data_IF_753988518329
#
_entry.id   IF_753988518329
#
_cell.length_a   1.000
_cell.length_b   1.000
_cell.length_c   1.000
_cell.angle_alpha   90.00
_cell.angle_beta   90.00
_cell.angle_gamma   90.00
#
_symmetry.space_group_name_H-M   'P 1'
#
loop_
_entity.id
_entity.type
_entity.pdbx_description
1 polymer ?
#
# COMPACT_ATOMS: atom_id res chain seq x y z
N UNK A 1 -8.32 16.13 9.07
CA UNK A 1 -7.47 15.41 8.17
C UNK A 1 -7.76 16.26 6.48
N UNK A 2 -6.68 17.44 6.83
CA UNK A 2 -6.96 17.88 5.07
C UNK A 2 -6.54 16.82 3.85
N UNK A 3 -7.07 16.27 2.97
CA UNK A 3 -6.95 15.37 2.27
C UNK A 3 -5.78 15.87 1.37
N UNK A 4 -5.22 15.53 1.37
CA UNK A 4 -3.82 16.30 0.45
C UNK A 4 -4.40 15.79 -1.03
N UNK A 5 -4.03 16.53 -1.95
CA UNK A 5 -4.43 15.43 -3.28
C UNK A 5 -3.32 15.07 -3.81
N UNK A 6 -2.14 14.78 -3.44
CA UNK A 6 -1.02 13.89 -3.87
C UNK A 6 -1.95 12.56 -3.41
N UNK A 7 -3.07 12.06 -2.40
CA UNK A 7 -2.84 11.18 -1.61
C UNK A 7 -4.18 10.26 -2.57
N UNK A 8 -5.13 11.01 -3.19
CA UNK A 8 -5.58 10.71 -3.95
C UNK A 8 -5.35 10.17 -5.39
N UNK A 9 -4.39 10.98 -5.39
CA UNK A 9 -3.19 10.79 -7.26
C UNK A 9 -2.86 9.57 -7.02
N UNK A 10 -1.85 9.23 -5.91
CA UNK A 10 -1.29 8.16 -5.71
C UNK A 10 -1.86 6.82 -5.54
N UNK A 11 -3.34 6.95 -4.72
CA UNK A 11 -4.29 5.64 -4.44
C UNK A 11 -4.75 5.49 -6.22
N UNK A 12 -4.66 6.43 -7.13
CA UNK A 12 -5.46 6.12 -8.40
C UNK A 12 -4.79 5.52 -9.26
N UNK A 13 -3.16 5.82 -9.00
CA UNK A 13 -2.00 4.93 -9.68
C UNK A 13 -1.65 4.12 -9.07
N UNK A 14 -1.91 3.21 -7.73
CA UNK A 14 -2.25 2.48 -7.04
C UNK A 14 -2.91 1.40 -7.73
N UNK A 15 -3.86 2.23 -7.85
CA UNK A 15 -5.44 1.29 -8.53
C UNK A 15 -5.00 0.71 -9.90
N UNK A 16 -4.39 1.22 -10.86
CA UNK A 16 -3.72 1.21 -12.47
C UNK A 16 -2.85 0.22 -12.23
N UNK A 17 -1.85 0.29 -11.08
CA UNK A 17 -0.67 -0.46 -11.15
C UNK A 17 -1.35 -1.97 -10.57
N UNK A 18 -2.40 -2.41 -9.80
CA UNK A 18 -3.20 -3.17 -9.34
C UNK A 18 -3.57 -3.99 -10.44
N UNK A 19 -4.53 -2.87 -11.65
CA UNK A 19 -5.33 -3.48 -12.81
C UNK A 19 -3.82 -4.37 -13.39
N UNK A 20 -2.64 -3.96 -13.69
CA UNK A 20 -1.51 -4.47 -14.47
C UNK A 20 -1.23 -5.47 -13.83
N UNK A 21 -1.35 -5.95 -12.54
CA UNK A 21 -1.32 -7.04 -12.11
C UNK A 21 -0.15 -6.94 -11.03
N UNK A 22 0.41 -5.94 -10.36
CA UNK A 22 1.21 -5.71 -9.56
C UNK A 22 0.78 -5.82 -7.78
N UNK A 23 1.61 -6.73 -7.73
CA UNK A 23 1.45 -6.90 -6.00
C UNK A 23 1.51 -5.90 -5.00
N UNK A 24 1.03 -6.38 -3.61
CA UNK A 24 1.05 -5.27 -2.63
C UNK A 24 2.34 -4.94 -2.56
N UNK A 25 3.26 -5.48 -2.31
CA UNK A 25 4.61 -4.70 -2.53
C UNK A 25 5.01 -4.07 -3.53
N UNK A 26 5.02 -4.17 -4.66
CA UNK A 26 5.34 -3.44 -5.77
C UNK A 26 4.52 -2.14 -5.51
N UNK A 27 2.73 -2.34 -5.22
CA UNK A 27 2.21 -0.83 -4.73
C UNK A 27 3.04 -0.44 -3.76
N UNK A 28 3.25 -1.05 -2.77
CA UNK A 28 4.31 0.03 -1.80
C UNK A 28 5.50 0.63 -1.79
N UNK A 29 6.08 0.15 -2.67
CA UNK A 29 7.20 0.32 -3.40
C UNK A 29 6.68 1.66 -4.52
N UNK A 30 5.61 1.63 -5.01
CA UNK A 30 5.53 2.49 -6.10
C UNK A 30 5.01 3.63 -5.30
N UNK A 31 4.24 3.70 -3.91
CA UNK A 31 3.33 4.85 -2.91
C UNK A 31 4.56 5.29 -2.86
N UNK A 32 5.68 4.58 -2.07
CA UNK A 32 7.08 5.06 -1.67
C UNK A 32 7.67 5.73 -2.69
N UNK A 33 7.80 5.66 -3.81
CA UNK A 33 8.15 6.91 -5.30
C UNK A 33 7.81 7.47 -5.37
N UNK A 34 6.03 7.57 -5.14
CA UNK A 34 5.66 8.81 -5.58
C UNK A 34 5.64 9.80 -4.92
N UNK A 35 5.18 9.05 -3.18
CA UNK A 35 5.50 10.43 -1.86
C UNK A 35 6.85 10.20 -1.41
N UNK A 36 7.82 9.99 -1.97
CA UNK A 36 9.46 10.39 -1.40
C UNK A 36 9.28 10.56 0.17
N UNK A 37 9.78 11.69 0.45
CA UNK A 37 10.36 12.20 1.98
C UNK A 37 8.72 11.74 2.74
N UNK A 38 7.38 12.23 1.66
CA UNK A 38 6.28 12.23 2.75
C UNK A 38 5.66 10.58 2.72
N UNK A 39 6.50 10.04 2.34
CA UNK A 39 6.02 8.56 2.54
C UNK A 39 6.55 7.75 4.12
N UNK A 40 5.24 7.71 4.99
CA UNK A 40 5.15 7.35 6.37
C UNK A 40 3.99 6.37 6.54
N UNK A 41 3.70 6.05 8.32
CA UNK A 41 2.27 5.77 8.46
C UNK A 41 1.29 6.17 7.74
N UNK A 42 1.14 7.78 7.62
CA UNK A 42 -0.18 8.55 7.66
C UNK A 42 -0.56 8.25 5.77
N UNK A 43 0.27 8.53 5.62
CA UNK A 43 0.55 8.54 3.62
C UNK A 43 0.18 7.17 3.26
N UNK A 44 0.90 6.14 3.45
CA UNK A 44 0.88 5.01 3.70
C UNK A 44 -0.92 4.36 4.02
N UNK A 45 -1.14 4.71 4.95
CA UNK A 45 -3.28 4.31 4.99
C UNK A 45 -3.52 4.81 4.80
N UNK A 46 -3.65 6.32 4.55
CA UNK A 46 -4.39 7.28 3.22
C UNK A 46 -4.86 6.78 2.11
N UNK A 47 -3.25 6.73 1.46
CA UNK A 47 -3.45 5.80 -0.25
C UNK A 47 -3.94 4.81 -0.73
N UNK A 48 -3.40 3.41 0.72
CA UNK A 48 -3.88 2.30 0.40
C UNK A 48 -5.57 2.02 0.98
N UNK A 49 -6.15 2.84 1.79
CA UNK A 49 -7.44 3.10 1.81
C UNK A 49 -8.23 3.55 1.01
N UNK A 50 -7.86 4.47 0.15
CA UNK A 50 -8.14 5.26 -0.75
C UNK A 50 -8.20 4.20 -1.94
N UNK A 51 -7.50 3.75 -2.16
CA UNK A 51 -7.72 2.49 -3.17
C UNK A 51 -7.92 1.07 -3.59
N UNK A 52 -8.05 0.73 -2.30
CA UNK A 52 -8.81 -0.58 -1.96
C UNK A 52 -9.83 -0.75 -0.90
N UNK A 53 -9.59 0.30 0.13
CA UNK A 53 -11.06 0.14 1.03
C UNK A 53 -10.84 -0.62 2.42
N UNK A 54 -8.96 -0.63 2.58
CA UNK A 54 -8.55 -1.83 3.37
C UNK A 54 -8.63 -1.54 4.75
N UNK A 55 -9.23 -1.91 5.83
CA UNK A 55 -9.33 -1.40 7.28
C UNK A 55 -7.99 -1.19 7.80
N UNK A 56 -8.21 0.16 8.68
CA UNK A 56 -6.96 0.64 9.21
C UNK A 56 -6.49 -0.40 10.19
N UNK A 57 -7.46 -1.23 10.72
CA UNK A 57 -6.33 -1.97 11.52
C UNK A 57 -5.12 -2.59 11.07
N UNK A 58 -5.92 -3.65 9.73
CA UNK A 58 -5.14 -4.30 8.76
C UNK A 58 -3.78 -3.16 8.47
N UNK A 59 -3.94 -2.10 8.04
CA UNK A 59 -3.06 -1.03 7.67
C UNK A 59 -2.40 -0.57 8.91
N UNK A 60 -2.29 -0.60 10.01
CA UNK A 60 -1.22 -0.28 10.89
C UNK A 60 -0.85 -1.75 11.33
N UNK A 61 -1.17 -2.84 11.00
CA UNK A 61 -0.56 -3.75 11.05
C UNK A 61 0.57 -4.10 9.96
N UNK A 62 0.22 -3.57 8.74
CA UNK A 62 1.02 -3.59 7.40
C UNK A 62 2.23 -2.45 7.52
N UNK A 63 2.01 -1.65 8.15
CA UNK A 63 2.97 -0.39 8.46
C UNK A 63 3.86 -1.06 9.48
N UNK A 64 4.08 -2.45 10.42
CA UNK A 64 5.59 -2.83 10.41
C UNK A 64 6.27 -3.42 9.72
N UNK A 65 5.51 -3.35 8.20
CA UNK A 65 6.61 -3.73 7.15
C UNK A 65 8.34 -3.47 7.43
N UNK A 66 9.21 -3.70 7.10
CA UNK A 66 10.65 -3.80 6.92
C UNK A 66 10.82 -2.70 5.92
N UNK A 67 10.06 -2.53 4.48
CA UNK A 67 10.18 -1.58 4.07
C UNK A 67 9.66 -0.37 4.73
N UNK A 68 9.46 -0.16 6.11
CA UNK A 68 9.08 1.39 6.84
C UNK A 68 10.33 1.70 7.64
N UNK A 69 11.06 0.66 8.07
CA UNK A 69 11.62 0.74 9.20
C UNK A 69 13.23 0.09 9.27
N UNK A 70 14.60 0.57 9.41
CA UNK A 70 16.10 -0.37 8.71
C UNK A 70 16.18 -1.27 10.30
N UNK A 71 15.58 -1.19 11.23
CA UNK A 71 15.75 -1.38 12.45
C UNK A 71 15.21 -2.18 13.71
N UNK A 72 13.87 -2.43 13.35
CA UNK A 72 13.16 -3.47 14.75
C UNK A 72 12.33 -4.39 13.74
N UNK A 73 12.22 -5.81 14.48
CA UNK A 73 11.52 -6.82 13.90
C UNK A 73 9.91 -5.88 13.54
N UNK A 74 10.28 -6.13 12.00
CA UNK A 74 8.92 -5.75 11.13
C UNK A 74 8.29 -7.25 10.91
N UNK A 75 7.59 -6.92 9.60
CA UNK A 75 6.99 -8.19 8.92
C UNK A 75 7.90 -8.25 7.64
N UNK A 76 7.96 -9.47 7.11
CA UNK A 76 8.99 -9.65 6.10
C UNK A 76 8.04 -9.07 4.90
N UNK A 77 8.66 -9.31 3.90
CA UNK A 77 7.92 -8.85 2.21
C UNK A 77 6.98 -9.88 2.15
N UNK A 78 6.64 -11.11 2.25
CA UNK A 78 6.12 -12.04 1.96
C UNK A 78 4.92 -12.05 2.93
N UNK A 79 5.61 -12.10 4.38
CA UNK A 79 4.31 -11.87 5.62
C UNK A 79 3.32 -10.01 5.09
N UNK A 80 3.85 -9.38 4.54
CA UNK A 80 3.21 -7.65 4.11
C UNK A 80 2.35 -8.23 2.98
N UNK A 81 2.80 -9.43 2.40
CA UNK A 81 1.74 -9.70 0.62
C UNK A 81 0.55 -10.57 1.26
N UNK A 82 0.83 -11.50 2.20
CA UNK A 82 0.27 -12.35 2.37
C UNK A 82 -0.79 -11.27 3.50
N UNK A 83 -0.34 -10.72 4.06
CA UNK A 83 -1.71 -9.58 4.82
C UNK A 83 -2.31 -8.92 4.02
N UNK A 84 -2.25 -8.35 2.89
CA UNK A 84 -3.15 -7.28 1.87
C UNK A 84 -3.37 -8.11 0.30
N UNK A 85 -3.21 -9.22 0.38
CA UNK A 85 -3.36 -10.13 -0.76
C UNK A 85 -5.00 -10.58 -0.82
N UNK A 86 -5.50 -10.49 0.58
CA UNK A 86 -7.14 -10.38 1.28
C UNK A 86 -8.24 -9.44 0.43
N UNK A 87 -7.36 -8.54 0.65
CA UNK A 87 -7.62 -7.20 0.48
C UNK A 87 -7.46 -6.35 -0.57
N UNK A 88 -6.28 -6.75 -1.87
CA UNK A 88 -6.07 -6.69 -2.61
C UNK A 88 -6.83 -7.53 -4.11
N UNK A 89 -7.77 -7.29 -4.78
CA UNK A 89 -8.48 -8.00 -5.04
C UNK A 89 -7.53 -8.37 -5.85
N UNK A 90 -6.89 -9.67 -6.51
CA UNK A 90 -6.87 -10.44 -7.57
C UNK A 90 -7.62 -9.98 -8.96
N UNK A 91 -6.81 -9.72 -9.88
CA UNK A 91 -7.96 -8.98 -11.11
C UNK A 91 -7.72 -10.59 -11.89
N UNK A 92 -9.16 -10.82 -12.25
CA UNK A 92 -9.46 -11.95 -11.90
C UNK A 92 -9.69 -12.35 -13.58
N UNK A 93 -9.20 -10.95 -14.63
CA UNK A 93 -9.24 -10.55 -15.94
C UNK A 93 -8.08 -11.00 -16.65
N UNK A 94 -7.81 -12.43 -16.69
CA UNK A 94 -6.83 -12.70 -18.16
C UNK A 94 -8.45 -13.88 -18.61
N UNK A 95 -9.36 -13.65 -19.08
CA UNK A 95 -10.15 -14.81 -19.84
C UNK A 95 -10.48 -13.95 -20.99
#
# INVERSE_FOLDING_TARGET
MDNDPIYESVAADLKVARGEGAGALELARLAKGRLGVRFGALSFIATFKMAFGIPVEVLHRAHAWEGFNLGQVGISDAEFESLLSDWIPVNPEGS
#
